data_IF_068919650260
#
_entry.id   IF_068919650260
#
_cell.length_a   1.000
_cell.length_b   1.000
_cell.length_c   1.000
_cell.angle_alpha   90.00
_cell.angle_beta   90.00
_cell.angle_gamma   90.00
#
_symmetry.space_group_name_H-M   'P 1'
#
loop_
_entity.id
_entity.type
_entity.pdbx_description
1 polymer ?
#
# COMPACT_ATOMS: atom_id res chain seq x y z
N UNK A 1 12.20 16.91 0.21
CA UNK A 1 10.78 16.00 -0.47
C UNK A 1 10.81 15.45 -1.55
N UNK A 2 10.84 14.28 -1.73
CA UNK A 2 10.75 13.76 -3.23
C UNK A 2 10.11 14.59 -4.03
N UNK A 3 10.90 14.11 -5.56
CA UNK A 3 9.84 15.72 -6.46
C UNK A 3 8.95 14.90 -6.74
N UNK A 4 8.78 13.57 -6.85
CA UNK A 4 7.48 13.34 -6.88
C UNK A 4 6.26 13.30 -5.95
N UNK A 5 6.40 13.44 -4.43
CA UNK A 5 5.81 14.18 -3.84
C UNK A 5 5.19 15.40 -3.88
N UNK A 6 6.03 16.25 -4.44
CA UNK A 6 5.31 17.74 -5.30
C UNK A 6 4.57 17.57 -5.53
N UNK A 7 4.68 16.64 -6.84
CA UNK A 7 3.93 16.45 -8.24
C UNK A 7 2.58 16.18 -8.17
N UNK A 8 2.06 14.84 -6.80
CA UNK A 8 1.14 14.48 -6.16
C UNK A 8 0.45 15.49 -5.55
N UNK A 9 1.33 16.49 -4.48
CA UNK A 9 0.30 17.79 -3.84
C UNK A 9 -0.06 18.42 -4.58
N UNK A 10 1.07 18.89 -5.99
CA UNK A 10 -0.13 19.32 -6.85
C UNK A 10 -1.46 19.42 -7.46
N UNK A 11 -1.19 17.99 -7.53
CA UNK A 11 -2.82 17.40 -8.27
C UNK A 11 -3.65 17.51 -7.25
N UNK A 12 -3.42 17.28 -5.71
CA UNK A 12 -4.21 17.09 -4.98
C UNK A 12 -4.71 18.82 -4.44
N UNK A 13 -4.01 19.77 -4.47
CA UNK A 13 -4.11 21.37 -4.32
C UNK A 13 -5.04 21.52 -5.40
N UNK A 14 -5.32 21.06 -6.84
CA UNK A 14 -5.59 21.42 -8.01
C UNK A 14 -7.46 20.97 -7.54
N UNK A 15 -7.25 19.44 -7.20
CA UNK A 15 -8.68 19.27 -6.59
C UNK A 15 -9.47 19.50 -5.62
N UNK A 16 -8.35 20.59 -4.82
CA UNK A 16 -9.37 20.73 -3.59
C UNK A 16 -9.84 22.49 -4.29
N UNK A 17 -9.31 23.39 -5.31
CA UNK A 17 -9.49 24.34 -6.09
C UNK A 17 -10.77 24.34 -6.70
N UNK A 18 -10.95 22.53 -7.78
CA UNK A 18 -11.96 22.22 -8.17
C UNK A 18 -13.11 21.37 -7.33
N UNK A 19 -12.94 21.83 -6.01
CA UNK A 19 -14.25 21.28 -5.23
C UNK A 19 -13.99 19.75 -5.23
N UNK A 20 -13.41 18.90 -5.56
CA UNK A 20 -13.61 17.42 -6.19
C UNK A 20 -12.71 16.72 -5.23
N UNK A 21 -11.93 17.04 -4.21
CA UNK A 21 -11.32 16.81 -3.29
C UNK A 21 -11.93 15.55 -2.32
N UNK A 22 -11.64 14.54 -2.03
CA UNK A 22 -12.33 13.21 -1.76
C UNK A 22 -11.61 13.40 -0.15
N UNK A 23 -11.89 13.03 1.05
CA UNK A 23 -12.26 12.48 2.24
C UNK A 23 -13.07 11.40 2.89
N UNK A 24 -11.98 10.72 3.56
CA UNK A 24 -12.33 9.59 4.29
C UNK A 24 -13.31 10.23 5.47
N UNK A 25 -14.51 9.90 5.30
CA UNK A 25 -15.35 10.50 6.77
C UNK A 25 -16.38 9.78 7.49
N UNK A 26 -16.17 9.62 8.65
CA UNK A 26 -17.01 8.78 9.81
C UNK A 26 -18.25 9.27 9.73
N UNK A 27 -19.12 8.18 9.59
CA UNK A 27 -20.98 8.88 9.38
C UNK A 27 -21.39 7.57 11.09
N UNK A 28 -20.62 7.06 11.50
CA UNK A 28 -21.22 6.72 12.46
C UNK A 28 -22.13 7.66 13.71
N UNK A 29 -23.63 7.01 13.52
CA UNK A 29 -24.89 7.37 13.99
C UNK A 29 -25.54 8.85 13.03
N UNK A 30 -25.16 8.56 11.97
CA UNK A 30 -26.48 9.17 10.91
C UNK A 30 -26.93 8.11 10.64
N UNK A 31 -27.93 8.96 9.80
CA UNK A 31 -29.20 7.88 9.10
C UNK A 31 -28.55 7.63 7.62
N UNK A 32 -28.50 6.57 7.78
CA UNK A 32 -27.78 5.48 6.38
C UNK A 32 -28.47 5.77 5.27
N UNK A 33 -28.63 6.80 4.32
CA UNK A 33 -29.25 6.78 2.82
C UNK A 33 -28.27 6.39 1.70
N UNK A 34 -26.80 6.13 2.01
CA UNK A 34 -26.22 6.01 0.94
C UNK A 34 -25.60 4.63 0.76
N UNK A 35 -25.67 3.56 1.81
CA UNK A 35 -25.02 2.22 1.64
C UNK A 35 -25.82 1.55 0.93
N UNK A 36 -25.43 0.29 0.11
CA UNK A 36 -25.95 -0.46 -0.82
C UNK A 36 -26.67 -1.54 0.25
N UNK A 37 -26.98 -1.31 1.56
CA UNK A 37 -27.32 -2.16 2.51
C UNK A 37 -29.09 -2.01 2.57
N UNK A 38 -29.77 -2.38 1.24
CA UNK A 38 -30.99 -2.39 1.02
C UNK A 38 -32.12 -3.41 1.41
N UNK A 39 -31.60 -4.43 2.12
CA UNK A 39 -32.21 -5.08 3.07
C UNK A 39 -31.96 -5.35 4.35
N UNK A 40 -30.57 -4.08 4.70
CA UNK A 40 -30.62 -4.31 6.38
C UNK A 40 -29.61 -5.50 6.79
N UNK A 41 -29.50 -6.39 5.91
CA UNK A 41 -28.24 -7.51 6.53
C UNK A 41 -27.01 -7.38 7.04
N UNK A 42 -25.99 -6.09 6.60
CA UNK A 42 -24.96 -5.98 6.84
C UNK A 42 -25.07 -5.58 9.09
N UNK A 43 -26.26 -5.56 9.49
CA UNK A 43 -26.69 -5.73 10.48
C UNK A 43 -27.30 -6.33 11.58
N UNK A 44 -26.80 -6.97 12.26
CA UNK A 44 -27.59 -7.65 13.53
C UNK A 44 -28.51 -6.73 14.61
N UNK A 45 -29.67 -6.48 14.57
CA UNK A 45 -30.39 -5.44 15.28
C UNK A 45 -30.47 -6.50 17.00
N UNK A 46 -30.22 -7.23 16.94
CA UNK A 46 -30.49 -8.03 18.10
C UNK A 46 -29.69 -7.86 18.99
N UNK A 47 -27.74 -7.93 18.47
CA UNK A 47 -26.52 -7.91 19.02
C UNK A 47 -25.89 -6.28 18.49
N UNK A 48 -26.94 -5.62 18.11
CA UNK A 48 -25.91 -4.53 17.27
C UNK A 48 -24.34 -4.46 16.80
N UNK A 49 -23.84 -5.72 15.91
CA UNK A 49 -22.82 -6.01 15.39
C UNK A 49 -23.29 -6.01 13.98
N UNK A 50 -22.08 -4.94 13.24
CA UNK A 50 -21.75 -5.16 11.92
C UNK A 50 -21.39 -6.12 11.21
N UNK A 51 -21.57 -6.97 10.52
CA UNK A 51 -20.92 -8.51 9.57
C UNK A 51 -20.36 -7.51 8.48
N UNK A 52 -20.59 -6.25 8.01
CA UNK A 52 -20.70 -6.46 6.34
C UNK A 52 -20.52 -4.52 5.98
N UNK A 53 -19.59 -3.62 5.45
CA UNK A 53 -19.31 -2.66 4.85
C UNK A 53 -20.91 -1.83 4.10
N UNK A 54 -21.06 -2.73 3.19
CA UNK A 54 -22.46 -1.94 2.23
C UNK A 54 -21.88 -1.40 1.40
N UNK A 55 -20.95 -0.64 1.64
CA UNK A 55 -20.08 0.63 0.70
C UNK A 55 -18.80 0.48 1.37
N UNK A 56 -18.20 1.92 0.34
CA UNK A 56 -16.94 1.87 -0.51
C UNK A 56 -16.80 2.66 0.86
N UNK A 57 -15.49 2.85 1.19
CA UNK A 57 -14.48 3.80 2.48
C UNK A 57 -14.73 5.54 2.01
N UNK A 58 -15.57 5.88 0.70
CA UNK A 58 -15.76 7.17 0.42
C UNK A 58 -16.89 7.40 0.69
N UNK A 59 -17.96 6.66 0.69
CA UNK A 59 -19.49 6.84 0.74
C UNK A 59 -19.91 6.46 2.56
N UNK A 60 -19.86 5.01 2.86
CA UNK A 60 -20.91 4.52 4.18
C UNK A 60 -19.69 3.69 5.27
N UNK A 61 -18.46 2.97 3.70
CA UNK A 61 -17.86 1.62 4.77
C UNK A 61 -16.79 2.69 5.37
N UNK A 62 -16.73 3.92 5.64
CA UNK A 62 -15.53 4.00 6.78
C UNK A 62 -15.93 4.56 8.05
N UNK A 63 -14.58 4.07 8.92
CA UNK A 63 -15.39 4.33 10.53
C UNK A 63 -13.93 4.77 10.94
N UNK A 64 -13.52 5.03 12.43
CA UNK A 64 -12.50 5.68 13.34
C UNK A 64 -11.90 4.32 13.73
N UNK A 65 -12.25 3.15 13.35
CA UNK A 65 -11.57 1.84 14.21
C UNK A 65 -10.68 1.77 13.16
N UNK A 66 -11.01 1.94 11.50
CA UNK A 66 -9.98 1.69 10.59
C UNK A 66 -9.11 2.29 10.48
N UNK A 67 -9.30 3.84 10.29
CA UNK A 67 -8.15 4.80 10.71
C UNK A 67 -7.29 4.71 11.34
N UNK A 68 -7.76 4.35 13.05
CA UNK A 68 -6.62 3.77 13.91
C UNK A 68 -5.99 2.79 14.00
N UNK A 69 -6.42 1.95 13.46
CA UNK A 69 -5.49 0.92 12.56
C UNK A 69 -4.47 1.15 11.76
N UNK A 70 -5.19 1.57 10.44
CA UNK A 70 -3.92 2.32 9.83
C UNK A 70 -2.21 3.12 10.11
N UNK A 71 -2.90 3.64 11.37
CA UNK A 71 -2.18 4.62 12.20
C UNK A 71 -0.90 3.93 13.21
N UNK A 72 -1.95 2.69 13.58
CA UNK A 72 -0.85 1.88 14.81
C UNK A 72 -0.01 0.53 13.32
N UNK A 73 -0.51 0.43 12.54
CA UNK A 73 0.30 -0.22 11.62
C UNK A 73 1.36 0.57 10.73
N UNK A 74 1.23 1.77 10.49
CA UNK A 74 2.25 2.78 10.14
C UNK A 74 2.92 2.75 11.15
N UNK A 75 3.23 2.81 12.80
CA UNK A 75 3.69 3.00 13.58
C UNK A 75 4.52 2.10 13.93
N UNK A 76 3.66 0.96 13.55
CA UNK A 76 4.55 -0.10 13.93
C UNK A 76 5.58 -0.47 12.86
N UNK A 77 5.37 -0.09 11.50
CA UNK A 77 6.33 0.05 9.78
C UNK A 77 7.36 1.52 10.30
N UNK A 78 6.96 2.24 11.30
CA UNK A 78 7.67 3.69 11.09
C UNK A 78 7.68 4.65 10.09
N UNK A 79 6.51 4.01 9.70
CA UNK A 79 6.19 5.16 8.27
C UNK A 79 5.21 6.20 8.65
N UNK A 80 5.04 7.47 7.80
CA UNK A 80 4.04 8.28 8.26
C UNK A 80 2.71 8.14 8.55
N UNK A 81 2.20 6.82 7.36
CA UNK A 81 0.83 7.11 7.17
C UNK A 81 0.68 5.41 6.42
N UNK A 82 -0.50 5.07 6.60
CA UNK A 82 -1.29 3.60 6.03
C UNK A 82 -2.35 3.83 5.07
N UNK A 83 -2.96 3.50 4.33
CA UNK A 83 -3.96 2.80 3.11
C UNK A 83 -4.36 1.53 3.11
N UNK A 84 -5.41 0.63 4.26
CA UNK A 84 -6.16 -0.28 4.06
C UNK A 84 -6.55 -0.94 2.86
N UNK A 85 -5.95 -1.96 1.80
CA UNK A 85 -6.79 -2.68 0.87
C UNK A 85 -7.12 -3.81 1.16
N UNK A 86 -8.13 -4.21 0.01
CA UNK A 86 -9.55 -5.74 0.34
C UNK A 86 -7.96 -6.46 0.08
N UNK A 87 -6.75 -6.38 -0.52
CA UNK A 87 -5.56 -7.43 -1.20
C UNK A 87 -4.54 -6.75 -0.91
N UNK A 88 -3.49 -7.79 -1.19
CA UNK A 88 -2.37 -7.35 -1.59
C UNK A 88 -2.34 -7.51 -3.22
N UNK A 89 -3.19 -8.17 -4.07
CA UNK A 89 -2.97 -7.61 -5.68
C UNK A 89 -4.01 -6.84 -5.45
N UNK A 90 -4.97 -6.14 -4.79
CA UNK A 90 -5.41 -5.29 -5.19
C UNK A 90 -4.88 -3.80 -4.81
N UNK A 91 -4.18 -4.08 -3.76
CA UNK A 91 -2.70 -2.64 -3.44
C UNK A 91 -2.05 -2.35 -4.02
N UNK A 92 -1.51 -3.30 -4.81
CA UNK A 92 -0.98 -3.39 -6.13
C UNK A 92 -1.11 -2.87 -7.51
N UNK A 93 -2.14 -3.66 -7.51
CA UNK A 93 -2.79 -3.03 -8.90
C UNK A 93 -3.03 -1.49 -8.43
N UNK A 94 -3.42 -1.63 -7.70
CA UNK A 94 -3.86 0.43 -7.36
C UNK A 94 -2.96 1.14 -7.53
N UNK A 95 -1.88 0.69 -6.29
CA UNK A 95 -0.63 1.52 -6.72
C UNK A 95 -0.12 1.91 -8.16
N UNK A 96 0.40 1.00 -8.69
CA UNK A 96 1.20 0.88 -9.97
C UNK A 96 0.31 1.08 -10.76
N UNK A 97 -1.11 1.39 -10.91
CA UNK A 97 -1.77 2.10 -12.10
C UNK A 97 -1.98 3.54 -11.88
N UNK A 98 -1.98 4.20 -10.70
CA UNK A 98 -2.40 5.02 -10.02
C UNK A 98 -0.96 6.12 -10.12
N UNK A 99 0.22 5.45 -9.69
CA UNK A 99 1.24 6.77 -9.42
C UNK A 99 1.71 6.86 -10.68
N UNK A 100 2.70 6.04 -11.27
CA UNK A 100 2.95 6.43 -12.89
C UNK A 100 2.11 7.01 -13.79
N UNK A 101 2.94 8.07 -14.80
CA UNK A 101 1.54 8.32 -15.28
C UNK A 101 2.37 8.31 -16.64
N UNK A 102 2.00 8.78 -17.88
CA UNK A 102 2.37 8.88 -19.42
C UNK A 102 4.07 9.68 -19.00
N UNK A 103 4.95 9.14 -19.54
CA UNK A 103 6.10 9.90 -19.51
C UNK A 103 7.35 9.40 -18.05
N UNK A 104 6.77 8.72 -17.53
CA UNK A 104 7.57 7.86 -16.40
C UNK A 104 7.59 6.64 -17.04
N UNK A 105 8.64 6.43 -16.03
CA UNK A 105 9.49 5.10 -16.21
C UNK A 105 8.78 4.35 -15.21
N UNK A 106 8.44 2.77 -15.02
CA UNK A 106 8.61 1.77 -14.39
C UNK A 106 9.52 0.35 -14.17
N UNK A 107 10.98 0.20 -13.58
CA UNK A 107 11.65 -0.79 -13.35
C UNK A 107 11.12 -1.66 -12.72
N UNK A 108 11.03 -2.79 -12.90
CA UNK A 108 11.08 -4.21 -12.18
C UNK A 108 11.79 -5.17 -12.40
N UNK A 109 12.06 -6.02 -10.72
CA UNK A 109 12.75 -7.51 -11.15
C UNK A 109 11.80 -8.14 -11.79
N UNK A 110 12.94 -9.06 -12.90
CA UNK A 110 11.95 -10.09 -13.85
C UNK A 110 10.88 -10.75 -13.03
N UNK A 111 11.09 -11.17 -11.79
CA UNK A 111 10.47 -11.71 -10.88
C UNK A 111 9.20 -11.57 -10.39
N UNK A 112 9.17 -10.35 -9.96
CA UNK A 112 7.91 -9.16 -9.17
C UNK A 112 6.64 -9.79 -9.38
N UNK A 113 5.97 -10.38 -8.56
CA UNK A 113 4.44 -10.36 -8.41
C UNK A 113 3.22 -10.14 -9.81
N UNK A 114 2.80 -10.61 -10.20
CA UNK A 114 1.93 -10.43 -10.98
C UNK A 114 1.16 -9.65 -10.89
N UNK A 115 0.45 -8.71 -9.84
CA UNK A 115 -0.04 -7.68 -9.45
C UNK A 115 0.58 -6.59 -9.56
N UNK A 116 1.69 -6.68 -9.47
CA UNK A 116 2.48 -5.58 -9.51
C UNK A 116 2.73 -5.00 -11.37
N UNK A 117 2.85 -5.92 -11.93
CA UNK A 117 2.89 -6.33 -13.73
C UNK A 117 1.62 -6.04 -14.12
N UNK A 118 0.27 -6.03 -13.52
CA UNK A 118 -0.68 -6.00 -13.71
C UNK A 118 -0.97 -4.45 -13.46
N UNK A 119 -0.42 -3.79 -12.66
CA UNK A 119 -0.70 -2.84 -12.12
C UNK A 119 0.07 -1.58 -13.34
N UNK A 120 0.90 -2.00 -13.76
CA UNK A 120 2.04 -1.61 -14.15
C UNK A 120 1.57 -1.72 -15.83
N UNK A 121 0.52 -2.36 -16.57
CA UNK A 121 0.06 -2.47 -17.42
C UNK A 121 -1.03 -1.56 -17.42
N UNK A 122 -1.80 -1.34 -16.74
CA UNK A 122 -2.81 -0.74 -16.30
C UNK A 122 -2.46 1.02 -16.23
N UNK A 123 -1.39 1.46 -16.08
CA UNK A 123 -0.49 2.50 -16.32
C UNK A 123 -0.64 3.05 -17.56
N UNK A 124 0.25 4.48 -17.97
CA UNK A 124 0.42 4.97 -18.90
C UNK A 124 1.85 5.05 -19.18
N UNK A 125 2.50 4.70 -18.59
CA UNK A 125 4.04 4.54 -17.74
C UNK A 125 4.75 3.81 -18.92
N UNK A 126 6.26 4.05 -19.18
CA UNK A 126 7.16 3.24 -19.66
C UNK A 126 7.68 2.21 -18.73
N UNK A 127 7.61 0.81 -19.56
CA UNK A 127 8.22 -0.34 -18.23
C UNK A 127 9.24 -0.97 -19.03
N UNK A 128 10.11 -1.28 -18.38
CA UNK A 128 11.10 -2.16 -18.07
C UNK A 128 11.54 -3.14 -17.29
N UNK A 129 11.97 -4.54 -17.53
CA UNK A 129 12.20 -5.58 -16.31
C UNK A 129 14.02 -5.29 -16.51
N UNK A 130 14.41 -5.52 -15.25
CA UNK A 130 15.87 -5.86 -14.98
C UNK A 130 16.11 -7.47 -14.97
N UNK A 131 17.07 -8.36 -15.10
CA UNK A 131 17.36 -9.51 -14.57
C UNK A 131 17.32 -9.92 -12.85
N UNK A 132 16.64 -10.89 -12.14
CA UNK A 132 16.67 -10.95 -11.30
C UNK A 132 17.45 -10.87 -10.22
N UNK A 133 17.63 -9.88 -9.31
CA UNK A 133 18.36 -9.63 -8.16
C UNK A 133 19.87 -8.94 -8.88
N UNK A 134 19.63 -8.69 -10.22
CA UNK A 134 21.20 -8.36 -10.96
C UNK A 134 21.23 -6.28 -10.93
N UNK A 135 22.04 -5.84 -10.04
CA UNK A 135 22.50 -4.77 -9.69
C UNK A 135 22.86 -4.23 -10.83
N UNK A 136 23.54 -4.67 -11.35
CA UNK A 136 24.35 -3.66 -12.22
C UNK A 136 23.20 -3.46 -13.48
N UNK A 137 22.30 -4.75 -14.10
CA UNK A 137 21.58 -4.77 -15.28
C UNK A 137 20.16 -3.81 -14.65
N UNK A 138 19.87 -3.30 -13.04
CA UNK A 138 19.37 -2.37 -13.04
C UNK A 138 19.75 -0.99 -12.93
N UNK A 139 21.03 -0.53 -12.89
CA UNK A 139 21.71 0.32 -13.09
C UNK A 139 21.83 0.65 -14.30
N UNK A 140 22.25 -0.23 -15.16
CA UNK A 140 21.83 0.32 -16.73
C UNK A 140 20.52 0.96 -17.32
N UNK A 141 19.49 0.13 -16.62
CA UNK A 141 17.85 0.52 -16.81
C UNK A 141 17.93 1.83 -16.29
N UNK A 142 18.68 2.12 -15.43
CA UNK A 142 18.01 3.43 -14.70
C UNK A 142 19.19 4.53 -15.29
N UNK A 143 20.14 4.42 -16.15
CA UNK A 143 20.98 5.29 -16.47
C UNK A 143 19.98 5.75 -17.63
N UNK A 144 19.23 4.91 -18.61
CA UNK A 144 18.56 4.97 -19.83
C UNK A 144 16.68 5.73 -19.53
N UNK A 145 16.72 5.79 -18.47
CA UNK A 145 15.35 6.15 -17.72
C UNK A 145 15.04 7.66 -18.23
N UNK A 146 13.73 8.28 -18.53
CA UNK A 146 13.39 9.16 -18.46
C UNK A 146 12.18 9.83 -17.12
N UNK A 147 11.62 10.99 -17.35
CA UNK A 147 10.39 11.53 -16.69
C UNK A 147 10.63 10.76 -15.00
N UNK A 148 9.60 10.83 -13.80
CA UNK A 148 9.96 10.32 -12.63
C UNK A 148 10.15 8.51 -12.95
N UNK A 149 11.16 8.28 -12.55
CA UNK A 149 11.51 6.76 -12.20
C UNK A 149 11.23 5.73 -11.40
N UNK A 150 10.39 4.98 -11.36
CA UNK A 150 9.97 4.03 -9.87
C UNK A 150 10.44 2.66 -10.34
N UNK A 151 10.96 2.00 -9.01
CA UNK A 151 11.95 1.05 -9.14
C UNK A 151 11.21 0.23 -8.50
N UNK A 152 10.42 -1.22 -8.72
CA UNK A 152 9.90 -2.14 -7.78
C UNK A 152 10.80 -3.46 -7.74
N UNK A 153 10.83 -3.95 -6.59
CA UNK A 153 11.35 -4.98 -5.97
C UNK A 153 10.03 -6.02 -4.91
N UNK A 154 10.77 -7.13 -4.88
CA UNK A 154 9.95 -7.58 -3.59
C UNK A 154 11.01 -8.07 -2.61
N UNK A 155 11.04 -7.84 -1.42
CA UNK A 155 11.70 -7.45 -0.25
C UNK A 155 12.21 -9.83 -0.11
N UNK A 156 11.19 -10.08 -0.14
CA UNK A 156 11.35 -11.79 -0.48
C UNK A 156 10.75 -12.22 -1.60
N UNK A 157 11.27 -12.90 -2.20
CA UNK A 157 10.61 -13.45 -3.61
C UNK A 157 9.67 -15.13 -3.18
N UNK A 158 8.20 -14.79 -3.99
CA UNK A 158 7.59 -16.30 -3.56
C UNK A 158 8.07 -16.99 -4.21
N UNK A 159 8.90 -17.71 -5.07
CA UNK A 159 9.11 -18.54 -5.64
C UNK A 159 10.28 -19.28 -5.42
N UNK A 160 11.13 -18.39 -5.44
CA UNK A 160 12.75 -18.64 -4.81
C UNK A 160 13.19 -18.35 -3.61
N UNK A 161 12.33 -17.92 -2.55
CA UNK A 161 12.68 -17.39 -1.60
C UNK A 161 14.08 -16.31 -1.18
N UNK A 162 14.30 -15.83 -2.28
CA UNK A 162 15.67 -15.00 -2.18
C UNK A 162 15.04 -13.41 -1.87
N UNK A 163 15.94 -12.69 -1.56
CA UNK A 163 15.98 -11.10 -1.46
C UNK A 163 17.33 -10.39 -2.43
N UNK A 164 16.58 -9.58 -2.59
CA UNK A 164 17.60 -8.11 -3.21
C UNK A 164 18.56 -7.77 -2.08
N UNK A 165 19.67 -7.27 -2.28
CA UNK A 165 20.68 -6.09 -1.68
C UNK A 165 19.41 -4.66 -1.62
N UNK A 166 18.67 -5.03 -1.00
CA UNK A 166 18.14 -3.66 -0.60
C UNK A 166 18.38 -2.47 -0.28
N UNK A 167 20.07 -2.57 0.03
CA UNK A 167 21.16 -1.62 0.51
C UNK A 167 21.33 -0.91 -0.86
N UNK A 168 22.11 -2.16 -2.15
CA UNK A 168 22.56 -1.49 -2.83
C UNK A 168 21.07 -0.95 -4.08
N UNK A 169 20.23 -1.28 -3.47
CA UNK A 169 18.96 -1.25 -4.56
C UNK A 169 17.99 0.47 -4.35
N UNK A 170 18.41 0.65 -3.00
CA UNK A 170 18.12 1.96 -2.26
C UNK A 170 19.31 2.90 -2.92
N UNK A 171 20.50 2.63 -2.51
CA UNK A 171 21.56 3.47 -2.98
C UNK A 171 21.35 3.81 -4.64
N UNK A 172 21.13 3.31 -4.97
CA UNK A 172 20.90 3.41 -6.92
C UNK A 172 19.93 4.31 -7.02
N UNK A 173 18.68 4.06 -6.65
CA UNK A 173 17.67 4.93 -6.83
C UNK A 173 17.79 6.24 -5.77
N UNK A 174 18.24 6.47 -4.90
CA UNK A 174 18.87 7.49 -4.56
C UNK A 174 19.76 8.67 -5.42
N UNK A 175 20.88 7.54 -6.09
CA UNK A 175 21.74 8.20 -7.09
C UNK A 175 20.99 8.53 -8.33
N UNK A 176 20.02 7.75 -8.89
CA UNK A 176 19.07 8.03 -10.36
C UNK A 176 17.82 9.03 -9.47
N UNK A 177 17.50 9.21 -8.95
CA UNK A 177 16.22 10.16 -8.19
C UNK A 177 15.15 9.40 -8.27
N UNK A 178 15.55 8.09 -8.33
CA UNK A 178 14.27 7.29 -8.57
C UNK A 178 13.50 6.75 -7.21
N UNK A 179 12.22 7.04 -7.42
CA UNK A 179 11.46 6.30 -6.27
C UNK A 179 11.24 4.72 -5.83
N UNK A 180 11.46 3.81 -4.65
CA UNK A 180 11.57 2.23 -4.67
C UNK A 180 10.30 2.50 -3.79
N UNK A 181 9.74 0.86 -4.58
CA UNK A 181 8.36 0.62 -4.03
C UNK A 181 8.80 -0.91 -3.72
N UNK A 182 8.76 -1.36 -2.64
CA UNK A 182 9.20 -2.69 -2.39
C UNK A 182 7.61 -3.18 -1.53
N UNK A 183 7.73 -4.38 -2.15
CA UNK A 183 6.64 -5.63 -2.05
C UNK A 183 7.26 -6.93 -0.53
N UNK A 184 6.53 -6.39 0.35
CA UNK A 184 6.89 -7.37 1.80
C UNK A 184 6.05 -8.26 2.08
N UNK A 185 5.10 -8.58 1.04
CA UNK A 185 4.49 -9.87 1.46
C UNK A 185 4.91 -10.98 1.88
N UNK A 186 5.60 -11.33 1.78
CA UNK A 186 6.56 -12.36 2.09
C UNK A 186 7.62 -12.24 3.66
N UNK A 187 7.53 -11.04 3.44
CA UNK A 187 9.11 -10.52 5.07
C UNK A 187 8.04 -10.06 6.05
N UNK A 188 7.31 -9.52 6.43
CA UNK A 188 6.65 -9.22 7.34
C UNK A 188 5.90 -10.44 8.37
N UNK A 189 6.19 -10.68 9.37
CA UNK A 189 6.02 -11.79 10.57
C UNK A 189 6.86 -12.19 10.24
N UNK A 190 8.22 -12.61 9.39
CA UNK A 190 9.42 -13.23 9.13
C UNK A 190 10.47 -12.41 9.26
N UNK A 191 10.88 -11.55 8.99
CA UNK A 191 12.12 -10.60 8.84
C UNK A 191 12.04 -9.52 10.00
N UNK A 192 13.06 -8.75 10.86
CA UNK A 192 12.85 -7.78 11.54
C UNK A 192 13.34 -8.86 12.89
N UNK A 193 13.14 -7.60 13.98
CA UNK A 193 13.54 -7.92 15.61
C UNK A 193 12.40 -7.93 15.90
N UNK A 194 10.82 -7.45 15.13
CA UNK A 194 9.23 -7.88 15.83
C UNK A 194 8.75 -8.53 14.42
N UNK A 195 9.27 -8.95 13.52
CA UNK A 195 8.80 -9.80 12.38
C UNK A 195 7.88 -8.14 11.38
N UNK A 196 8.77 -6.70 11.89
CA UNK A 196 8.03 -5.38 11.12
C UNK A 196 8.65 -5.50 9.62
N UNK A 197 9.66 -6.96 9.02
CA UNK A 197 9.77 -6.70 7.53
C UNK A 197 10.92 -6.35 7.09
N UNK A 198 11.83 -6.23 5.72
CA UNK A 198 13.19 -5.96 5.67
C UNK A 198 13.53 -4.51 5.57
N UNK A 199 12.39 -3.88 4.99
CA UNK A 199 12.51 -2.24 4.95
C UNK A 199 12.77 -1.66 6.15
N UNK A 200 12.05 -1.76 7.31
CA UNK A 200 12.18 -1.48 8.46
C UNK A 200 13.39 -2.35 9.52
N UNK A 201 13.72 -3.26 8.95
CA UNK A 201 15.04 -3.90 9.54
C UNK A 201 16.52 -3.29 9.15
N UNK A 202 16.40 -2.89 7.84
CA UNK A 202 17.67 -2.09 7.07
C UNK A 202 17.25 -0.31 7.45
N UNK A 203 16.04 0.01 8.56
CA UNK A 203 15.99 1.20 8.58
C UNK A 203 15.53 2.22 7.01
N UNK A 204 15.07 1.95 6.13
CA UNK A 204 14.89 2.56 4.65
C UNK A 204 13.82 2.89 4.53
N UNK A 205 13.33 3.35 5.94
CA UNK A 205 11.51 3.95 5.47
C UNK A 205 11.55 4.95 5.27
N UNK A 206 12.54 5.75 5.10
CA UNK A 206 12.81 7.16 4.62
C UNK A 206 13.11 7.29 3.30
N UNK A 207 13.80 6.67 2.51
CA UNK A 207 14.38 6.38 1.25
C UNK A 207 13.40 5.65 0.36
N UNK A 208 12.45 4.53 0.76
CA UNK A 208 11.55 3.76 0.18
C UNK A 208 10.59 4.90 0.08
N UNK A 209 9.75 4.88 -1.00
CA UNK A 209 8.84 5.81 -1.57
C UNK A 209 7.37 5.33 -1.01
N UNK A 210 7.16 3.85 -0.94
CA UNK A 210 6.15 2.72 -0.74
C UNK A 210 5.95 1.37 -0.12
N UNK A 211 5.81 1.01 1.17
CA UNK A 211 5.96 -0.36 1.55
C UNK A 211 4.10 -0.93 1.02
N UNK A 212 4.31 -2.52 0.32
CA UNK A 212 3.09 -3.02 0.09
C UNK A 212 3.11 -4.10 1.21
N UNK A 213 2.53 -4.02 2.10
CA UNK A 213 2.55 -5.35 3.19
C UNK A 213 0.97 -6.02 3.17
N UNK A 214 1.01 -7.03 3.28
CA UNK A 214 -0.19 -8.21 3.17
C UNK A 214 -0.29 -8.51 4.15
N UNK A 215 -2.13 -9.01 5.00
CA UNK A 215 -2.37 -9.61 5.98
C UNK A 215 -2.87 -10.77 5.52
N UNK A 216 -2.62 -11.67 4.65
CA UNK A 216 -3.31 -13.19 4.39
C UNK A 216 -1.73 -13.80 4.24
N UNK A 217 -0.62 -13.74 4.36
CA UNK A 217 0.51 -14.54 4.57
C UNK A 217 0.39 -14.93 6.43
N UNK A 218 1.64 -14.26 6.76
CA UNK A 218 2.29 -14.88 7.72
C UNK A 218 1.50 -13.84 9.14
N UNK A 219 0.84 -13.25 8.91
CA UNK A 219 -0.54 -12.76 9.72
C UNK A 219 -1.70 -13.18 9.67
N UNK A 220 -2.07 -14.32 8.54
CA UNK A 220 -3.38 -15.26 8.75
C UNK A 220 -4.67 -14.19 8.47
N UNK A 221 -4.63 -13.41 8.14
CA UNK A 221 -5.98 -12.47 8.33
C UNK A 221 -6.50 -12.23 6.45
N UNK A 222 -6.73 -10.96 6.02
CA UNK A 222 -7.39 -10.47 4.79
C UNK A 222 -7.13 -9.58 4.53
N UNK A 223 -6.72 -8.72 3.70
CA UNK A 223 -6.36 -7.40 2.93
C UNK A 223 -4.92 -7.37 3.08
N UNK A 224 -4.46 -6.13 2.70
CA UNK A 224 -3.01 -5.52 2.70
C UNK A 224 -2.98 -4.18 2.62
N UNK A 225 -2.00 -3.05 3.21
CA UNK A 225 -1.58 -1.83 3.81
C UNK A 225 -0.57 -1.32 2.63
N UNK A 226 -0.86 -0.05 1.84
CA UNK A 226 0.24 0.53 1.53
C UNK A 226 0.74 1.66 2.50
N UNK A 227 2.31 1.55 2.45
CA UNK A 227 2.48 2.63 3.27
C UNK A 227 3.16 3.42 2.91
N UNK A 228 3.69 4.59 3.65
CA UNK A 228 4.31 5.79 3.05
C UNK A 228 4.06 7.38 3.47
N UNK A 229 4.19 8.21 2.72
CA UNK A 229 3.53 9.49 2.96
C UNK A 229 2.54 9.62 3.17
N UNK A 230 1.90 10.64 4.01
CA UNK A 230 0.77 11.14 3.73
C UNK A 230 -0.14 11.65 2.95
N UNK A 231 0.99 12.58 1.85
CA UNK A 231 0.74 12.71 0.41
C UNK A 231 0.24 11.81 -0.56
N UNK A 232 1.13 10.20 0.02
CA UNK A 232 0.79 9.23 -1.53
C UNK A 232 -0.79 8.75 -0.59
N UNK A 233 -0.78 8.65 0.79
CA UNK A 233 -2.11 8.14 1.04
C UNK A 233 -3.55 9.11 0.95
N UNK A 234 -3.20 10.64 0.94
CA UNK A 234 -4.47 10.77 0.03
C UNK A 234 -4.61 10.92 -1.53
N UNK A 235 -3.69 10.79 -1.80
CA UNK A 235 -3.21 10.63 -3.33
C UNK A 235 -4.19 9.40 -4.05
N UNK A 236 -3.65 8.34 -3.06
CA UNK A 236 -4.53 7.22 -3.16
C UNK A 236 -5.79 6.86 -2.88
N UNK A 237 -6.38 7.88 -2.04
CA UNK A 237 -7.87 8.03 -1.61
C UNK A 237 -8.64 8.90 -3.22
N UNK A 238 -7.93 9.86 -3.41
CA UNK A 238 -8.36 11.10 -4.75
C UNK A 238 -8.36 10.27 -5.60
N UNK A 239 -7.38 9.10 -5.93
CA UNK A 239 -7.05 8.57 -7.67
C UNK A 239 -7.06 7.22 -7.94
N UNK A 240 -7.09 6.32 -6.45
CA UNK A 240 -6.59 4.85 -6.72
C UNK A 240 -8.22 4.31 -7.01
N UNK A 241 -8.18 4.38 -8.25
CA UNK A 241 -9.88 3.89 -8.85
C UNK A 241 -10.29 2.16 -7.91
N UNK A 242 -8.86 1.07 -7.92
CA UNK A 242 -9.17 -0.07 -6.85
C UNK A 242 -9.35 -0.01 -5.48
N UNK A 243 -9.43 0.95 -4.87
CA UNK A 243 -9.96 1.76 -3.89
C UNK A 243 -11.27 2.77 -3.56
N UNK A 244 -11.36 3.27 -4.87
CA UNK A 244 -12.36 4.03 -4.65
C UNK A 244 -13.60 3.17 -4.71
N UNK A 245 -13.02 2.35 -5.87
CA UNK A 245 -15.20 1.84 -6.29
C UNK A 245 -15.21 0.35 -6.05
N UNK A 246 -14.65 0.26 -4.72
CA UNK A 246 -14.61 -1.41 -3.99
C UNK A 246 -15.41 -0.87 -2.53
N UNK A 247 -16.07 -2.24 -2.20
CA UNK A 247 -16.57 -1.97 -0.57
C UNK A 247 -15.42 -2.33 0.31
N UNK A 248 -15.82 -1.86 1.34
CA UNK A 248 -14.55 -1.74 2.36
C UNK A 248 -14.74 -2.80 2.86
N UNK A 249 -13.60 -3.20 3.98
CA UNK A 249 -13.04 -4.31 4.40
C UNK A 249 -14.48 -4.63 5.36
N UNK A 250 -14.63 -5.57 5.82
CA UNK A 250 -15.61 -6.04 7.34
C UNK A 250 -14.90 -5.59 8.41
N UNK A 251 -16.01 -4.62 9.33
CA UNK A 251 -15.20 -4.95 10.87
C UNK A 251 -14.76 -5.86 11.60
N UNK A 252 -14.70 -7.45 10.76
CA UNK A 252 -14.38 -8.33 11.70
C UNK A 252 -13.06 -8.45 10.95
N UNK A 253 -12.94 -8.51 9.95
CA UNK A 253 -11.63 -8.00 9.38
C UNK A 253 -10.90 -7.13 9.58
N UNK A 254 -11.38 -6.28 10.19
CA UNK A 254 -9.95 -4.77 10.61
C UNK A 254 -9.82 -5.38 12.48
N UNK A 255 -10.94 -6.06 12.95
CA UNK A 255 -10.78 -6.57 14.29
C UNK A 255 -9.69 -7.83 14.35
N UNK A 256 -9.70 -8.41 12.90
CA UNK A 256 -8.71 -9.77 13.00
C UNK A 256 -7.10 -9.25 12.49
N UNK A 257 -7.23 -8.20 11.86
CA UNK A 257 -6.08 -7.69 11.84
C UNK A 257 -5.15 -6.90 12.78
N UNK A 258 -6.35 -5.98 14.05
CA UNK A 258 -5.47 -5.81 14.64
C UNK A 258 -5.18 -6.88 15.76
N UNK A 259 -6.05 -7.67 16.28
CA UNK A 259 -5.94 -8.92 17.31
C UNK A 259 -4.33 -9.90 16.20
N UNK A 260 -3.90 -9.65 14.90
CA UNK A 260 -2.77 -10.73 14.51
C UNK A 260 -1.66 -9.54 14.88
N UNK A 261 -1.69 -8.12 14.49
CA UNK A 261 -0.96 -7.36 14.92
C UNK A 261 -0.36 -7.52 16.25
N UNK A 262 -1.09 -7.35 17.48
CA UNK A 262 -1.03 -7.54 18.66
C UNK A 262 -0.22 -9.27 19.03
N UNK A 263 -0.83 -9.87 18.26
CA UNK A 263 -0.13 -11.53 18.95
C UNK A 263 1.49 -11.25 18.07
N UNK A 264 2.01 -10.57 17.00
CA UNK A 264 3.11 -10.47 16.74
C UNK A 264 3.83 -9.62 17.55
N UNK A 265 3.85 -8.37 17.92
CA UNK A 265 3.75 -7.68 18.66
C UNK A 265 4.49 -8.58 20.16
N UNK A 266 4.01 -9.54 20.74
CA UNK A 266 3.51 -10.42 22.27
C UNK A 266 4.80 -11.41 21.41
N UNK A 267 4.76 -12.21 20.63
CA UNK A 267 5.58 -13.23 19.87
C UNK A 267 6.97 -12.20 20.21
N UNK A 268 7.65 -11.22 19.76
CA UNK A 268 8.98 -10.70 19.39
C UNK A 268 9.06 -9.74 20.50
N UNK A 269 8.29 -9.78 21.45
CA UNK A 269 8.44 -8.71 22.73
C UNK A 269 8.91 -9.96 24.37
N UNK A 270 8.59 -11.65 23.54
CA UNK A 270 8.94 -12.58 24.61
C UNK A 270 10.04 -12.83 24.66
N UNK A 271 11.19 -12.89 23.21
CA UNK A 271 12.11 -13.06 23.58
C UNK A 271 13.25 -12.06 23.75
#
# INVERSE_FOLDING_TARGET
MQPILQILQDKLNKRIEEGLYRELKDYTGFCDFSSNDYLGFSRDQKQQNLYGSAGSRLISGNSREIEELELEIANFHKTASGLIFNSGYVANLGLFSTIPNRGDTVIYDELIHASIRDGIRLSNADSFSFKHNDVQHLEERLAKSKGNVFVAVESIYSMDGDSPNLNLVSDLCQKYKANLIVDEAHAVGVVGNRGEGLVAKLNLQKEVFATVVTFGKALGSHGAIVLGSEVLRNYLINYCRSFIYTTAPSPETILTIRKQYDKLKILYDSD
#
